data_IF_673827465243
#
_entry.id   IF_673827465243
#
_cell.length_a   1.000
_cell.length_b   1.000
_cell.length_c   1.000
_cell.angle_alpha   90.00
_cell.angle_beta   90.00
_cell.angle_gamma   90.00
#
_symmetry.space_group_name_H-M   'P 1'
#
loop_
_entity.id
_entity.type
_entity.pdbx_description
1 polymer ?
#
# COMPACT_ATOMS: atom_id res chain seq x y z
N UNK A 1 4.28 -9.60 -0.61
CA UNK A 1 3.02 -9.89 0.30
C UNK A 1 3.40 -8.77 1.62
N UNK A 2 2.25 -8.39 2.07
CA UNK A 2 2.85 -7.63 3.29
C UNK A 2 3.23 -7.78 4.31
N UNK A 3 3.61 -9.11 4.54
CA UNK A 3 4.76 -9.71 5.49
C UNK A 3 6.23 -9.47 5.29
N UNK A 4 6.39 -9.32 3.72
CA UNK A 4 7.80 -9.25 3.05
C UNK A 4 8.24 -7.79 3.65
N UNK A 5 8.01 -6.95 3.42
CA UNK A 5 8.19 -5.56 3.81
C UNK A 5 8.61 -5.46 5.05
N UNK A 6 8.25 -6.18 6.48
CA UNK A 6 8.61 -6.08 7.62
C UNK A 6 9.16 -7.69 8.26
N UNK A 7 9.35 -8.42 7.35
CA UNK A 7 10.28 -9.57 7.97
C UNK A 7 11.58 -9.35 8.41
N UNK A 8 11.97 -8.36 7.87
CA UNK A 8 13.59 -9.08 8.08
C UNK A 8 13.98 -7.30 8.82
N UNK A 9 13.40 -6.44 9.51
CA UNK A 9 13.09 -5.40 9.60
C UNK A 9 13.54 -5.75 11.59
N UNK A 10 14.62 -4.57 11.81
CA UNK A 10 14.53 -4.81 13.63
C UNK A 10 13.31 -4.15 14.25
N UNK A 11 13.47 -5.07 15.68
CA UNK A 11 12.22 -4.78 16.49
C UNK A 11 11.76 -3.19 16.58
N UNK A 12 10.84 -3.38 15.85
CA UNK A 12 10.15 -1.83 15.64
C UNK A 12 8.95 -1.68 16.85
N UNK A 13 9.32 -0.39 17.48
CA UNK A 13 8.26 0.15 18.19
C UNK A 13 6.77 0.37 17.67
N UNK A 14 5.42 -0.54 18.49
CA UNK A 14 4.29 0.17 17.64
C UNK A 14 4.03 0.94 16.86
N UNK A 15 4.93 1.85 17.35
CA UNK A 15 4.22 2.66 16.59
C UNK A 15 5.15 3.45 14.93
N UNK A 16 6.21 2.61 15.18
CA UNK A 16 6.81 2.54 14.07
C UNK A 16 6.87 1.58 12.87
N UNK A 17 5.85 0.34 13.37
CA UNK A 17 5.88 -0.40 12.60
C UNK A 17 4.27 0.05 12.03
N UNK A 18 3.86 1.10 12.64
CA UNK A 18 2.25 1.59 12.02
C UNK A 18 2.83 2.42 11.13
N UNK A 19 3.76 3.52 11.21
CA UNK A 19 4.47 4.50 10.29
C UNK A 19 4.20 3.37 8.82
N UNK A 20 5.23 2.09 9.07
CA UNK A 20 5.83 1.92 8.04
C UNK A 20 4.65 0.96 7.38
N UNK A 21 3.88 0.27 8.14
CA UNK A 21 2.72 -0.04 7.32
C UNK A 21 2.22 0.81 6.70
N UNK A 22 1.77 2.00 6.68
CA UNK A 22 0.95 2.98 6.66
C UNK A 22 1.68 3.48 5.03
N UNK A 23 3.19 3.90 5.34
CA UNK A 23 3.59 4.51 4.23
C UNK A 23 3.82 3.29 2.72
N UNK A 24 3.61 1.95 3.35
CA UNK A 24 3.78 0.88 2.43
C UNK A 24 2.59 0.59 1.48
N UNK A 25 1.32 0.78 2.07
CA UNK A 25 -0.06 0.51 1.45
C UNK A 25 -0.04 1.81 0.77
N UNK A 26 0.02 2.87 1.40
CA UNK A 26 -0.53 4.29 0.40
C UNK A 26 0.90 5.02 -0.96
N UNK A 27 1.73 4.05 -0.44
CA UNK A 27 2.96 4.97 -1.41
C UNK A 27 3.08 4.21 -2.46
N UNK A 28 3.32 2.40 -2.09
CA UNK A 28 4.20 1.04 -3.09
C UNK A 28 2.34 0.85 -3.08
N UNK A 29 1.62 0.41 -2.21
CA UNK A 29 0.78 -0.71 -2.72
C UNK A 29 -0.84 0.03 -3.42
N UNK A 30 -1.19 0.86 -2.89
CA UNK A 30 -2.19 1.36 -3.50
C UNK A 30 -1.83 2.09 -4.74
N UNK A 31 -0.76 2.76 -4.74
CA UNK A 31 -0.20 3.81 -6.45
C UNK A 31 0.44 2.18 -7.30
N UNK A 32 1.01 0.95 -6.79
CA UNK A 32 1.56 0.76 -7.83
C UNK A 32 0.45 -0.71 -8.65
N UNK A 33 -0.23 -1.99 -7.42
CA UNK A 33 -0.78 -2.78 -7.57
C UNK A 33 -2.06 -2.36 -8.49
N UNK A 34 -1.93 -3.32 -9.43
CA UNK A 34 -3.11 -3.35 -10.63
C UNK A 34 -3.53 -4.05 -10.19
N UNK A 35 -5.54 -4.38 -9.61
CA UNK A 35 -6.56 -5.18 -9.69
C UNK A 35 -7.11 -5.10 -10.89
N UNK A 36 -7.83 -6.83 -11.09
CA UNK A 36 -8.53 -6.92 -12.26
C UNK A 36 -9.86 -6.33 -11.80
N UNK A 37 -10.27 -6.44 -11.07
CA UNK A 37 -11.40 -5.61 -10.05
C UNK A 37 -11.65 -4.39 -10.65
N UNK A 38 -10.87 -3.37 -10.83
CA UNK A 38 -10.47 -2.07 -10.51
C UNK A 38 -10.11 -2.09 -12.60
N UNK A 39 -10.12 -2.50 -13.16
CA UNK A 39 -9.77 -2.88 -14.60
C UNK A 39 -8.19 -2.86 -15.24
N UNK A 40 -7.36 -3.47 -14.16
CA UNK A 40 -6.28 -3.19 -13.95
C UNK A 40 -5.59 -1.36 -14.05
N UNK A 41 -6.14 -1.08 -13.37
CA UNK A 41 -5.68 0.82 -12.34
C UNK A 41 -5.57 0.34 -11.20
N UNK A 42 -4.29 0.73 -11.00
CA UNK A 42 -4.42 0.91 -9.28
C UNK A 42 -5.45 1.83 -8.48
N UNK A 43 -5.76 1.30 -7.00
CA UNK A 43 -6.62 1.84 -6.19
C UNK A 43 -6.63 3.66 -6.70
N UNK A 44 -5.28 3.95 -6.18
CA UNK A 44 -5.50 5.70 -6.22
C UNK A 44 -5.97 6.59 -7.89
N UNK A 45 -5.14 5.42 -9.24
CA UNK A 45 -5.80 5.98 -10.55
C UNK A 45 -7.27 5.16 -10.48
N UNK A 46 -7.60 4.63 -9.92
CA UNK A 46 -9.12 4.68 -9.71
C UNK A 46 -10.05 5.35 -9.42
N UNK A 47 -9.76 5.83 -7.86
CA UNK A 47 -9.95 6.76 -7.28
C UNK A 47 -10.22 7.72 -8.41
N UNK A 48 -8.75 8.84 -8.75
CA UNK A 48 -9.06 9.55 -9.49
C UNK A 48 -9.66 9.65 -10.63
N UNK A 49 -10.17 8.58 -11.73
CA UNK A 49 -11.22 8.77 -12.49
C UNK A 49 -12.80 8.49 -12.07
N UNK A 50 -13.03 8.14 -10.34
CA UNK A 50 -13.99 8.47 -10.17
C UNK A 50 -14.21 9.25 -9.47
N UNK A 51 -13.84 10.52 -9.02
CA UNK A 51 -14.12 11.51 -8.15
C UNK A 51 -14.46 12.45 -9.65
N UNK A 52 -15.86 12.87 -9.27
CA UNK A 52 -15.90 13.91 -9.63
C UNK A 52 -16.38 15.31 -9.75
#
# INVERSE_FOLDING_TARGET
>A
MKVEAIQYEPIMTRNEMRQTIFEYIEVDYNRTRKHSALGYLSPVNFEKQNVA
#
